data_IF_720065866168
#
_entry.id   IF_720065866168
#
_cell.length_a   1.000
_cell.length_b   1.000
_cell.length_c   1.000
_cell.angle_alpha   90.00
_cell.angle_beta   90.00
_cell.angle_gamma   90.00
#
_symmetry.space_group_name_H-M   'P 1'
#
loop_
_entity.id
_entity.type
_entity.pdbx_description
1 polymer ?
#
# COMPACT_ATOMS: atom_id res chain seq x y z
N UNK A 1 19.54 -9.06 -5.95
CA UNK A 1 19.03 -7.41 -5.90
C UNK A 1 20.20 -7.23 -4.58
N UNK A 2 20.65 -6.28 -5.00
CA UNK A 2 21.86 -5.54 -3.39
C UNK A 2 20.65 -5.36 -2.22
N UNK A 3 20.76 -5.89 -1.14
CA UNK A 3 19.90 -5.52 -0.12
C UNK A 3 20.50 -4.30 0.27
N UNK A 4 20.02 -3.29 0.14
CA UNK A 4 20.02 -1.97 0.78
C UNK A 4 19.08 -2.02 2.05
N UNK A 5 19.63 -2.10 3.49
CA UNK A 5 19.11 -1.96 4.40
C UNK A 5 18.43 -0.37 4.34
N UNK A 6 17.30 -0.32 4.37
CA UNK A 6 16.04 1.07 4.59
C UNK A 6 16.29 1.11 6.14
N UNK A 7 16.57 2.53 6.55
CA UNK A 7 15.97 2.51 7.85
C UNK A 7 14.45 2.79 8.23
N UNK A 8 13.57 2.39 8.72
CA UNK A 8 11.94 3.11 8.25
C UNK A 8 11.60 3.17 9.63
N UNK A 9 11.28 4.62 9.70
CA UNK A 9 10.27 4.73 11.18
C UNK A 9 8.88 5.37 10.98
N UNK A 10 7.82 4.15 11.41
CA UNK A 10 6.17 4.47 11.03
C UNK A 10 6.09 5.66 11.85
N UNK A 11 5.40 6.47 11.32
CA UNK A 11 4.67 7.37 12.36
C UNK A 11 3.00 7.81 12.59
N UNK A 12 2.39 7.48 11.30
CA UNK A 12 1.30 7.57 11.93
C UNK A 12 0.35 6.27 10.75
N UNK A 13 -0.49 5.33 11.16
CA UNK A 13 -1.41 4.55 10.19
C UNK A 13 -2.59 5.03 10.34
N UNK A 14 -3.69 5.33 9.38
CA UNK A 14 -5.09 4.91 8.96
C UNK A 14 -5.82 4.29 8.20
N UNK A 15 -6.78 3.53 7.91
CA UNK A 15 -7.70 2.99 7.33
C UNK A 15 -9.24 3.83 7.36
N UNK A 16 -9.50 3.56 6.09
CA UNK A 16 -10.87 4.38 5.69
C UNK A 16 -11.68 3.53 4.56
N UNK A 17 -13.12 3.72 4.78
CA UNK A 17 -13.70 3.17 3.32
C UNK A 17 -14.02 4.03 3.13
N UNK A 18 -14.12 4.10 1.38
CA UNK A 18 -14.66 5.34 0.66
C UNK A 18 -15.49 4.11 -1.20
N UNK A 19 -16.18 5.31 -1.58
CA UNK A 19 -16.95 4.51 -2.56
C UNK A 19 -16.63 5.23 -3.47
N UNK A 20 -16.04 4.18 -4.50
CA UNK A 20 -15.55 4.95 -6.00
C UNK A 20 -17.06 5.30 -7.05
N UNK A 21 -16.89 5.86 -7.87
CA UNK A 21 -17.25 6.47 -8.68
C UNK A 21 -18.51 5.42 -9.26
N UNK A 22 -17.94 4.03 -9.39
CA UNK A 22 -18.87 2.84 -10.07
C UNK A 22 -19.68 2.22 -8.98
N UNK A 23 -19.84 2.90 -7.63
CA UNK A 23 -20.48 2.26 -6.34
C UNK A 23 -19.72 1.05 -5.80
N UNK A 24 -18.90 0.68 -6.00
CA UNK A 24 -17.70 -0.01 -5.41
C UNK A 24 -16.95 0.39 -3.98
N UNK A 25 -17.34 -0.42 -3.01
CA UNK A 25 -16.96 0.22 -1.73
C UNK A 25 -14.94 -0.08 -2.15
N UNK A 26 -14.04 0.87 -1.65
CA UNK A 26 -12.33 0.56 -1.67
C UNK A 26 -11.80 0.80 -0.27
N UNK A 27 -11.37 0.76 -0.40
CA UNK A 27 -10.56 0.77 1.88
C UNK A 27 -9.12 1.55 1.25
N UNK A 28 -8.85 2.48 1.60
CA UNK A 28 -7.65 3.62 1.52
C UNK A 28 -6.84 3.23 2.94
N UNK A 29 -5.60 2.78 3.03
CA UNK A 29 -5.17 2.79 4.15
C UNK A 29 -3.65 3.99 3.70
N UNK A 30 -4.02 5.07 4.87
CA UNK A 30 -2.67 5.81 4.83
C UNK A 30 -1.75 5.77 5.90
N UNK A 31 -0.38 6.00 5.41
CA UNK A 31 0.85 5.69 6.24
C UNK A 31 1.62 6.36 6.16
N UNK A 32 2.09 7.19 7.32
CA UNK A 32 3.30 8.41 7.03
C UNK A 32 4.28 7.75 8.00
N UNK A 33 5.28 7.56 6.73
CA UNK A 33 6.89 7.09 7.47
C UNK A 33 8.13 7.69 7.09
N UNK A 34 9.40 7.61 7.73
CA UNK A 34 10.34 8.49 7.53
C UNK A 34 11.23 7.05 6.88
N UNK A 35 12.15 7.46 5.75
CA UNK A 35 13.05 6.08 4.90
C UNK A 35 13.85 6.77 5.21
N UNK A 36 15.19 6.79 5.36
CA UNK A 36 16.76 7.14 5.29
C UNK A 36 16.58 8.79 5.55
N UNK A 37 15.34 9.22 6.30
CA UNK A 37 15.77 10.51 6.45
C UNK A 37 14.77 11.10 5.62
N UNK A 38 14.05 10.41 5.25
CA UNK A 38 12.84 11.14 3.91
C UNK A 38 11.63 10.66 4.18
N UNK A 39 11.07 11.79 5.15
CA UNK A 39 9.19 11.36 5.34
C UNK A 39 8.31 11.34 4.17
N UNK A 40 7.37 10.68 4.25
CA UNK A 40 6.41 10.52 3.05
C UNK A 40 4.84 10.07 3.64
N UNK A 41 4.07 10.54 2.42
CA UNK A 41 2.38 10.18 2.94
C UNK A 41 1.81 9.60 2.12
N UNK A 42 1.77 7.90 2.25
CA UNK A 42 1.42 6.82 1.40
C UNK A 42 0.36 6.87 1.59
N UNK A 43 -0.42 6.28 -0.12
CA UNK A 43 -1.73 5.72 0.01
C UNK A 43 -1.85 4.30 -0.54
N UNK A 44 -2.89 3.49 0.20
CA UNK A 44 -2.67 2.25 -0.84
C UNK A 44 -3.96 2.08 -0.17
N UNK A 45 -4.66 1.65 -1.92
CA UNK A 45 -6.10 1.80 -2.27
C UNK A 45 -6.29 0.37 -2.69
N UNK A 46 -7.15 -0.58 -2.02
CA UNK A 46 -7.86 -2.05 -1.92
C UNK A 46 -8.79 -2.17 -2.48
N UNK A 47 -9.14 -2.69 -3.34
CA UNK A 47 -9.95 -2.97 -3.98
C UNK A 47 -10.74 -4.38 -4.40
N UNK A 48 -11.41 -4.54 -5.06
CA UNK A 48 -12.13 -6.11 -5.30
C UNK A 48 -11.71 -6.53 -6.74
N UNK A 49 -10.75 -7.68 -7.60
CA UNK A 49 -10.93 -7.91 -8.75
C UNK A 49 -10.73 -9.18 -9.35
N UNK A 50 -10.65 -8.85 -10.48
CA UNK A 50 -10.71 -10.46 -10.98
C UNK A 50 -11.88 -11.06 -10.43
N UNK A 51 -12.04 -12.47 -11.45
CA UNK A 51 -13.05 -13.55 -11.10
C UNK A 51 -13.65 -13.94 -9.93
N UNK A 52 -12.17 -13.78 -8.68
CA UNK A 52 -12.14 -14.18 -8.06
C UNK A 52 -12.40 -13.52 -6.66
N UNK A 53 -12.87 -12.23 -7.10
CA UNK A 53 -12.94 -11.50 -6.00
C UNK A 53 -11.47 -10.64 -5.60
N UNK A 54 -10.81 -10.67 -5.92
CA UNK A 54 -9.17 -10.82 -5.23
C UNK A 54 -8.99 -9.66 -4.42
N UNK A 55 -8.53 -9.52 -3.43
CA UNK A 55 -8.18 -8.01 -2.79
C UNK A 55 -6.78 -7.63 -3.29
N UNK A 56 -7.18 -6.42 -4.19
CA UNK A 56 -5.39 -5.97 -4.23
C UNK A 56 -5.52 -4.27 -4.11
N UNK A 57 -4.12 -4.30 -3.57
CA UNK A 57 -3.94 -2.76 -3.03
C UNK A 57 -2.91 -2.17 -4.11
N UNK A 58 -3.21 -0.92 -4.34
CA UNK A 58 -2.69 -0.33 -5.62
C UNK A 58 -2.20 0.98 -5.24
N UNK A 59 -0.56 1.29 -5.35
CA UNK A 59 -0.18 2.71 -4.78
C UNK A 59 0.85 3.07 -6.26
N UNK A 60 0.92 4.43 -6.85
CA UNK A 60 1.68 4.85 -7.92
C UNK A 60 3.06 5.38 -7.12
N UNK A 61 3.59 5.71 -7.49
CA UNK A 61 5.02 6.24 -6.90
C UNK A 61 5.15 7.52 -7.51
N UNK A 62 5.08 8.88 -6.68
CA UNK A 62 5.16 9.90 -7.19
C UNK A 62 6.67 10.33 -7.86
N UNK A 63 6.39 11.46 -8.90
CA UNK A 63 7.25 11.74 -9.68
C UNK A 63 8.48 13.00 -8.97
N UNK A 64 7.64 13.84 -8.54
CA UNK A 64 8.05 15.20 -7.31
C UNK A 64 8.62 14.67 -6.34
N UNK A 65 8.65 13.30 -5.82
CA UNK A 65 9.39 12.90 -4.69
C UNK A 65 10.59 12.86 -4.38
N UNK A 66 11.74 12.90 -3.83
CA UNK A 66 13.28 13.14 -3.75
C UNK A 66 13.51 11.85 -4.24
N UNK A 67 14.56 12.04 -5.18
CA UNK A 67 15.13 10.84 -6.29
C UNK A 67 14.32 10.46 -6.73
N UNK A 68 12.84 10.94 -7.40
CA UNK A 68 12.08 10.32 -8.20
C UNK A 68 10.84 9.43 -7.88
N UNK A 69 10.80 8.55 -8.96
CA UNK A 69 9.29 7.73 -8.75
C UNK A 69 10.00 6.18 -8.10
N UNK A 70 11.64 5.57 -8.69
CA UNK A 70 11.93 4.82 -8.37
C UNK A 70 12.55 4.99 -7.08
N UNK A 71 12.90 6.01 -6.66
CA UNK A 71 13.21 6.12 -5.19
C UNK A 71 12.35 6.25 -4.47
N UNK A 72 11.27 6.22 -4.76
CA UNK A 72 9.81 6.75 -4.07
C UNK A 72 8.91 4.96 -3.91
N UNK A 73 8.94 4.51 -4.80
CA UNK A 73 8.40 2.86 -5.19
C UNK A 73 9.50 2.28 -4.42
N UNK A 74 10.93 2.20 -4.09
CA UNK A 74 11.21 1.29 -3.38
C UNK A 74 11.62 2.09 -1.64
N UNK A 75 11.49 3.14 -1.23
CA UNK A 75 10.92 3.53 0.12
C UNK A 75 9.90 2.89 0.25
N UNK A 76 8.39 2.97 -0.26
CA UNK A 76 6.78 2.52 -0.10
C UNK A 76 7.52 1.15 -0.01
N UNK A 77 8.36 0.41 -1.03
CA UNK A 77 7.88 -1.12 -0.74
C UNK A 77 9.39 -1.25 0.59
N UNK A 78 9.60 -0.61 1.04
CA UNK A 78 10.53 -0.87 2.55
C UNK A 78 9.95 -0.91 3.59
N UNK A 79 8.70 0.25 3.42
CA UNK A 79 7.65 0.57 4.58
C UNK A 79 6.89 -0.66 4.35
N UNK A 80 6.43 -0.91 3.35
CA UNK A 80 5.34 -2.19 3.33
C UNK A 80 5.81 -3.71 3.88
N UNK A 81 7.32 -3.51 3.34
CA UNK A 81 8.40 -5.03 4.24
C UNK A 81 8.02 -4.79 5.69
N UNK A 82 8.54 -3.81 6.07
CA UNK A 82 8.89 -3.39 7.51
C UNK A 82 7.05 -3.82 8.12
N UNK A 83 5.94 -3.90 8.00
CA UNK A 83 5.00 -3.73 8.28
C UNK A 83 4.34 -5.15 8.37
N UNK A 84 4.09 -5.84 6.96
CA UNK A 84 4.20 -7.20 6.44
C UNK A 84 5.03 -8.17 6.52
N UNK A 85 6.26 -7.89 6.44
CA UNK A 85 6.90 -9.06 6.56
C UNK A 85 7.43 -9.42 4.93
N UNK A 86 6.53 -8.86 3.91
CA UNK A 86 6.26 -8.97 2.81
C UNK A 86 6.75 -7.75 1.48
N UNK A 87 7.56 -8.53 0.51
CA UNK A 87 7.93 -8.02 -0.85
C UNK A 87 6.82 -7.42 -1.69
N UNK A 88 5.99 -6.10 -1.81
CA UNK A 88 4.99 -6.13 -2.89
C UNK A 88 5.55 -5.78 -4.17
N UNK A 89 5.01 -6.27 -5.37
CA UNK A 89 5.20 -6.09 -6.59
C UNK A 89 5.53 -4.61 -6.94
N UNK A 90 6.64 -4.72 -7.58
CA UNK A 90 7.02 -3.22 -8.00
C UNK A 90 6.82 -3.01 -9.79
N UNK A 91 5.49 -2.94 -10.26
CA UNK A 91 5.36 -2.39 -11.87
C UNK A 91 5.67 -1.59 -12.53
N UNK A 92 7.06 -1.23 -13.47
CA UNK A 92 7.03 -0.24 -14.94
C UNK A 92 6.25 -0.49 -15.14
N UNK A 93 5.37 0.65 -15.83
CA UNK A 93 4.25 0.79 -17.12
C UNK A 93 5.04 1.67 -18.13
N UNK A 94 4.16 1.18 -19.12
CA UNK A 94 4.60 1.86 -20.40
C UNK A 94 4.80 4.12 -20.58
N UNK A 95 3.68 4.26 -19.82
CA UNK A 95 3.77 5.63 -19.66
C UNK A 95 4.62 6.33 -18.27
N UNK A 96 5.62 5.20 -18.41
CA UNK A 96 6.79 5.89 -16.81
C UNK A 96 6.25 5.91 -15.69
N UNK A 97 5.04 5.69 -15.60
CA UNK A 97 4.51 5.26 -13.84
C UNK A 97 4.68 4.39 -13.03
N UNK A 98 4.80 3.72 -12.32
CA UNK A 98 5.71 3.04 -11.44
C UNK A 98 4.69 2.46 -10.38
N UNK A 99 4.21 1.33 -10.75
CA UNK A 99 2.71 0.93 -9.71
C UNK A 99 3.49 -0.08 -8.38
N UNK A 100 3.31 -0.03 -7.17
CA UNK A 100 3.26 -0.91 -6.39
C UNK A 100 2.17 -1.18 -6.13
N UNK A 101 1.81 -2.91 -6.14
CA UNK A 101 1.09 -3.87 -5.92
C UNK A 101 0.90 -4.70 -4.51
N UNK A 102 -0.09 -4.70 -3.72
CA UNK A 102 -0.31 -5.41 -3.04
C UNK A 102 -1.41 -6.53 -2.62
N UNK A 103 -1.05 -7.82 -2.65
CA UNK A 103 -2.25 -8.64 -2.67
C UNK A 103 -2.93 -9.05 -1.26
N UNK A 104 -3.20 -10.27 -1.27
CA UNK A 104 -4.20 -10.48 0.35
C UNK A 104 -2.98 -10.51 1.09
N UNK A 105 -1.87 -11.49 0.84
CA UNK A 105 -0.56 -11.49 2.06
C UNK A 105 -0.06 -9.65 3.26
N UNK A 106 -0.29 -9.24 2.29
CA UNK A 106 0.17 -7.97 2.74
C UNK A 106 -1.10 -7.14 3.52
N UNK A 107 -2.37 -7.34 3.11
CA UNK A 107 -3.20 -7.14 3.64
C UNK A 107 -3.48 -7.74 5.19
N UNK A 108 -3.52 -8.91 4.90
CA UNK A 108 -3.13 -9.67 6.61
C UNK A 108 -2.25 -8.98 7.20
N UNK A 109 -0.97 -9.19 6.53
CA UNK A 109 -0.02 -8.36 7.31
C UNK A 109 -0.25 -6.92 8.09
N UNK A 110 -1.09 -6.13 7.63
CA UNK A 110 -1.92 -4.78 7.82
C UNK A 110 -3.11 -4.44 8.93
N UNK A 111 -3.53 -5.84 8.81
CA UNK A 111 -4.43 -6.44 9.94
C UNK A 111 -3.98 -6.65 11.23
N UNK A 112 -2.82 -6.58 11.54
CA UNK A 112 -1.83 -7.04 12.34
C UNK A 112 -2.05 -5.70 13.24
N UNK A 113 -2.35 -4.60 12.96
CA UNK A 113 -2.12 -2.97 13.29
C UNK A 113 -3.52 -2.71 13.63
N UNK A 114 -3.87 -2.83 15.31
CA UNK A 114 -5.26 -2.12 15.37
C UNK A 114 -6.16 -0.99 15.06
N UNK A 115 -5.02 -0.07 14.42
CA UNK A 115 -5.32 1.13 13.77
C UNK A 115 -6.13 1.06 12.40
N UNK A 116 -5.70 -0.15 11.93
CA UNK A 116 -6.08 -0.09 10.88
C UNK A 116 -7.13 -1.84 10.54
N UNK A 117 -6.81 -2.36 11.44
CA UNK A 117 -7.79 -4.07 11.78
C UNK A 117 -9.18 -3.90 11.14
N UNK A 118 -9.75 -3.00 12.40
CA UNK A 118 -11.21 -2.79 12.42
C UNK A 118 -12.01 -2.31 10.72
N UNK A 119 -11.11 -1.24 9.94
CA UNK A 119 -11.63 -1.21 8.70
C UNK A 119 -11.07 -2.18 7.53
N UNK A 120 -10.03 -2.77 8.17
CA UNK A 120 -9.78 -4.03 7.10
C UNK A 120 -10.91 -4.93 7.08
N UNK A 121 -11.13 -5.47 8.58
CA UNK A 121 -12.43 -6.53 8.52
C UNK A 121 -13.48 -6.32 7.95
N UNK A 122 -13.85 -4.54 8.20
CA UNK A 122 -15.27 -4.38 7.77
C UNK A 122 -15.45 -4.23 6.20
N UNK A 123 -14.66 -4.29 5.61
CA UNK A 123 -14.30 -3.92 4.27
C UNK A 123 -14.30 -5.49 3.66
N UNK A 124 -13.47 -6.53 4.09
CA UNK A 124 -13.69 -7.62 3.68
C UNK A 124 -15.14 -8.49 4.10
N UNK A 125 -15.74 -8.06 5.06
CA UNK A 125 -16.93 -8.68 5.01
C UNK A 125 -17.76 -8.22 4.34
N UNK A 126 -18.37 -6.57 3.72
CA UNK A 126 -18.86 -6.02 3.12
C UNK A 126 -18.36 -6.65 1.54
N UNK A 127 -17.17 -6.63 1.05
CA UNK A 127 -16.96 -7.21 -0.63
C UNK A 127 -16.46 -8.44 -0.52
N UNK A 128 -16.88 -9.23 0.42
CA UNK A 128 -16.36 -10.71 0.06
C UNK A 128 -17.09 -11.93 -0.43
N UNK A 129 -18.28 -11.41 -1.42
CA UNK A 129 -19.48 -11.69 -1.40
C UNK A 129 -18.76 -12.91 -3.32
#
# INVERSE_FOLDING_TARGET
MGGRTHVVDVLSGGAELERSRSGKILLRIKITAEVDGIRRDYVITYGRRGADNEAVGLATAKADAPGGREADAERLAAVIKALTGKEPWIRRMKNGRIMIVCGREHLDGFARYAELAEAIERWLEETGR
#
